data_IF_086823113939
#
_entry.id   IF_086823113939
#
_cell.length_a   1.000
_cell.length_b   1.000
_cell.length_c   1.000
_cell.angle_alpha   90.00
_cell.angle_beta   90.00
_cell.angle_gamma   90.00
#
_symmetry.space_group_name_H-M   'P 1'
#
loop_
_entity.id
_entity.type
_entity.pdbx_description
1 polymer ?
#
# COMPACT_ATOMS: atom_id res chain seq x y z
N UNK A 1 -5.98 -3.79 -11.65
CA UNK A 1 -5.71 -4.50 -10.60
C UNK A 1 -4.55 -5.55 -10.93
N UNK A 2 -3.60 -5.30 -9.62
CA UNK A 2 -2.21 -5.85 -10.19
C UNK A 2 -2.37 -7.34 -8.93
N UNK A 3 -2.61 -8.26 -9.84
CA UNK A 3 -2.54 -9.99 -9.39
C UNK A 3 -0.98 -9.98 -8.16
N UNK A 4 -1.18 -9.40 -6.80
CA UNK A 4 -0.22 -9.63 -6.36
C UNK A 4 -0.16 -11.19 -5.76
N UNK A 5 0.30 -11.97 -7.50
CA UNK A 5 1.04 -13.04 -7.40
C UNK A 5 2.13 -13.21 -7.32
N UNK A 6 2.87 -13.04 -5.74
CA UNK A 6 4.48 -13.27 -5.30
C UNK A 6 4.77 -14.37 -5.50
N UNK A 7 5.79 -14.28 -6.36
CA UNK A 7 6.82 -15.29 -6.96
C UNK A 7 6.96 -16.28 -5.41
N UNK A 8 7.46 -17.32 -5.92
CA UNK A 8 7.56 -18.59 -4.67
C UNK A 8 8.89 -18.15 -3.19
N UNK A 9 8.08 -17.99 -2.23
CA UNK A 9 9.14 -17.50 -1.05
C UNK A 9 10.03 -18.27 -0.76
N UNK A 10 11.12 -18.80 -1.76
CA UNK A 10 12.21 -20.11 -1.83
C UNK A 10 13.35 -19.10 -1.55
N UNK A 11 14.54 -18.97 -0.56
CA UNK A 11 15.60 -18.92 -0.09
C UNK A 11 16.31 -19.23 -1.25
N UNK A 12 16.51 -19.26 -1.95
CA UNK A 12 17.27 -19.35 -3.35
C UNK A 12 17.47 -18.17 -4.40
N UNK A 13 15.82 -17.45 -4.20
CA UNK A 13 15.12 -16.11 -4.88
C UNK A 13 15.07 -15.05 -4.36
N UNK A 14 15.89 -13.88 -5.13
CA UNK A 14 15.63 -12.60 -4.65
C UNK A 14 14.20 -11.84 -3.91
N UNK A 15 13.14 -13.08 -4.31
CA UNK A 15 11.56 -12.62 -3.94
C UNK A 15 11.55 -13.03 -2.53
N UNK A 16 12.65 -13.80 -1.78
CA UNK A 16 12.46 -14.08 -0.12
C UNK A 16 12.26 -13.26 0.25
N UNK A 17 11.54 -13.16 1.70
CA UNK A 17 11.30 -12.19 2.36
C UNK A 17 11.92 -12.36 3.67
N UNK A 18 12.66 -11.73 4.31
CA UNK A 18 13.07 -11.61 5.83
C UNK A 18 12.16 -12.31 6.78
N UNK A 19 12.28 -13.20 7.82
CA UNK A 19 11.26 -13.60 8.62
C UNK A 19 10.82 -12.57 9.08
N UNK A 20 11.40 -11.54 9.40
CA UNK A 20 10.77 -10.53 10.37
C UNK A 20 9.63 -9.78 9.53
N UNK A 21 9.44 -9.50 8.35
CA UNK A 21 8.87 -9.03 7.34
C UNK A 21 7.69 -10.37 7.32
N UNK A 22 7.60 -11.43 6.98
CA UNK A 22 6.79 -12.62 7.37
C UNK A 22 6.05 -12.03 9.02
N UNK A 23 6.43 -11.96 9.98
CA UNK A 23 5.71 -11.82 11.26
C UNK A 23 5.23 -10.61 10.82
N UNK A 24 5.82 -9.27 10.76
CA UNK A 24 5.03 -8.11 10.10
C UNK A 24 3.63 -8.00 9.14
N UNK A 25 3.43 -9.05 8.36
CA UNK A 25 2.79 -9.27 7.12
C UNK A 25 1.72 -8.92 7.81
N UNK A 26 0.82 -9.04 8.82
CA UNK A 26 -0.63 -8.87 9.05
C UNK A 26 -0.64 -7.20 9.57
N UNK A 27 0.26 -6.84 10.36
CA UNK A 27 0.44 -5.41 10.50
C UNK A 27 0.48 -4.69 9.30
N UNK A 28 1.43 -4.71 8.64
CA UNK A 28 1.86 -4.43 7.43
C UNK A 28 0.63 -4.04 7.10
N UNK A 29 0.04 -5.39 6.63
CA UNK A 29 -1.10 -5.27 5.68
C UNK A 29 -2.31 -4.55 6.16
N UNK A 30 -2.39 -3.98 7.67
CA UNK A 30 -3.42 -3.57 7.89
C UNK A 30 -3.66 -1.74 7.91
N UNK A 31 -2.30 -1.47 8.24
CA UNK A 31 -1.81 0.22 8.31
C UNK A 31 -1.53 0.56 6.81
N UNK A 32 -1.71 -0.33 5.79
CA UNK A 32 -1.53 0.04 4.45
C UNK A 32 -2.78 0.03 3.76
N UNK A 33 -3.79 -1.22 3.93
CA UNK A 33 -5.01 -1.06 3.69
C UNK A 33 -6.06 0.55 4.02
N UNK A 34 -5.65 0.69 5.72
CA UNK A 34 -6.23 2.06 6.32
C UNK A 34 -5.54 3.16 5.00
N UNK A 35 -4.21 3.28 4.96
CA UNK A 35 -3.37 4.37 4.72
C UNK A 35 -4.10 4.68 3.08
N UNK A 36 -4.25 3.30 2.16
CA UNK A 36 -4.75 3.35 1.24
C UNK A 36 -6.05 3.31 0.89
N UNK A 37 -6.94 3.44 1.89
CA UNK A 37 -8.68 3.26 1.93
C UNK A 37 -9.16 1.97 1.81
N UNK A 38 -9.98 2.25 2.18
CA UNK A 38 -10.93 0.75 2.22
C UNK A 38 -12.16 1.27 1.46
N UNK A 39 -11.65 0.77 -0.17
CA UNK A 39 -13.15 0.83 -1.29
C UNK A 39 -13.24 -1.02 -1.69
N UNK A 40 -13.83 -1.31 -2.42
CA UNK A 40 -14.50 -2.25 -3.08
C UNK A 40 -14.41 -3.51 -2.21
N UNK A 41 -13.56 -5.15 -2.60
CA UNK A 41 -13.63 -5.80 -2.31
C UNK A 41 -12.77 -5.74 -1.03
N UNK A 42 -11.50 -4.76 -0.88
CA UNK A 42 -11.12 -4.26 0.78
C UNK A 42 -11.78 -3.66 1.47
N UNK A 43 -12.88 -3.07 0.99
CA UNK A 43 -14.10 -3.03 2.59
C UNK A 43 -14.66 -4.32 2.88
N UNK A 44 -15.10 -5.11 1.91
CA UNK A 44 -15.34 -6.25 2.49
C UNK A 44 -14.30 -7.13 3.78
N UNK A 45 -13.23 -7.12 3.12
CA UNK A 45 -12.43 -7.91 4.00
C UNK A 45 -12.63 -7.52 5.56
N UNK A 46 -12.92 -6.25 5.47
CA UNK A 46 -13.06 -5.57 6.88
C UNK A 46 -14.09 -5.15 7.48
N UNK A 47 -15.24 -5.58 6.94
CA UNK A 47 -16.85 -5.72 6.71
C UNK A 47 -17.44 -6.78 6.68
N UNK A 48 -17.33 -7.86 7.62
CA UNK A 48 -17.65 -9.31 7.47
C UNK A 48 -18.98 -9.20 7.31
N UNK A 49 -19.55 -10.35 7.01
CA UNK A 49 -21.04 -10.23 6.63
C UNK A 49 -21.79 -10.93 8.00
N UNK A 50 -22.74 -10.54 8.26
CA UNK A 50 -23.41 -10.70 9.83
C UNK A 50 -24.39 -12.53 9.41
N UNK A 51 -24.06 -13.41 10.30
CA UNK A 51 -24.33 -14.51 10.45
C UNK A 51 -25.99 -14.90 9.95
N UNK A 52 -27.08 -14.07 10.22
CA UNK A 52 -27.94 -13.85 10.00
C UNK A 52 -28.57 -13.21 8.88
N UNK A 53 -27.56 -12.08 8.09
CA UNK A 53 -28.13 -10.83 7.12
C UNK A 53 -28.36 -11.34 5.44
N UNK A 54 -29.13 -11.56 5.37
CA UNK A 54 -29.22 -11.50 3.80
C UNK A 54 -28.44 -10.60 2.70
N UNK A 55 -28.00 -11.85 2.17
CA UNK A 55 -26.90 -11.45 0.46
C UNK A 55 -27.45 -10.21 0.57
N UNK A 56 -28.53 -9.73 0.26
CA UNK A 56 -28.88 -8.49 -1.06
C UNK A 56 -28.80 -7.52 0.46
N UNK A 57 -29.03 -7.24 0.91
CA UNK A 57 -28.64 -6.67 3.06
C UNK A 57 -26.94 -6.00 2.82
N UNK A 58 -26.52 -7.21 3.04
CA UNK A 58 -25.19 -7.64 2.86
C UNK A 58 -24.29 -6.12 2.41
N UNK A 59 -24.95 -6.55 0.66
CA UNK A 59 -24.43 -5.48 -0.57
C UNK A 59 -24.68 -4.00 -0.50
N UNK A 60 -25.82 -3.57 -0.20
CA UNK A 60 -26.62 -2.61 0.04
C UNK A 60 -25.45 -2.03 1.58
N UNK A 61 -25.72 -2.71 2.12
CA UNK A 61 -24.47 -2.42 3.95
C UNK A 61 -23.26 -1.84 3.41
N UNK A 62 -22.68 -2.54 2.33
CA UNK A 62 -21.40 -2.48 1.79
C UNK A 62 -21.45 -1.21 1.18
N UNK A 63 -22.08 -1.06 0.21
CA UNK A 63 -22.29 -0.35 -0.77
C UNK A 63 -22.71 1.46 -0.02
N UNK A 64 -23.30 1.52 0.88
CA UNK A 64 -23.93 2.61 1.67
C UNK A 64 -22.52 2.92 2.79
N UNK A 65 -21.20 2.11 3.37
CA UNK A 65 -20.60 1.81 4.14
C UNK A 65 -19.39 2.72 3.69
N UNK A 66 -19.32 4.25 4.57
CA UNK A 66 -17.81 4.88 3.79
C UNK A 66 -16.53 4.91 4.75
N UNK A 67 -15.62 4.43 4.39
CA UNK A 67 -14.56 4.57 5.12
C UNK A 67 -13.93 6.15 5.22
N UNK A 68 -13.77 6.51 6.48
CA UNK A 68 -13.06 7.72 7.08
C UNK A 68 -11.55 7.58 7.15
N UNK A 69 -10.57 8.25 6.70
CA UNK A 69 -9.09 7.78 6.86
C UNK A 69 -8.57 8.84 7.87
N UNK A 70 -8.88 8.64 8.84
CA UNK A 70 -8.28 9.02 10.23
C UNK A 70 -6.91 8.62 10.28
N UNK A 71 -6.41 7.32 10.04
CA UNK A 71 -4.93 6.86 10.24
C UNK A 71 -4.42 7.97 9.53
N UNK A 72 -4.96 7.73 8.34
CA UNK A 72 -3.75 8.40 7.05
C UNK A 72 -3.26 9.97 7.57
N UNK A 73 -4.39 10.66 7.66
CA UNK A 73 -4.58 12.23 8.57
C UNK A 73 -3.79 12.19 9.65
N UNK A 74 -3.64 11.20 10.22
CA UNK A 74 -3.10 11.35 11.59
C UNK A 74 -1.40 11.59 11.20
N UNK A 75 -1.10 10.52 10.48
CA UNK A 75 0.40 10.03 10.26
C UNK A 75 0.57 11.58 9.12
N UNK A 76 -0.25 11.87 8.30
CA UNK A 76 0.40 13.10 7.67
C UNK A 76 0.71 14.67 8.72
N UNK A 77 0.14 14.56 9.81
CA UNK A 77 0.05 16.01 10.82
C UNK A 77 0.84 15.53 11.37
N UNK A 78 1.31 14.32 11.80
CA UNK A 78 2.55 14.15 13.08
C UNK A 78 4.05 13.97 11.70
N UNK A 79 3.49 13.81 10.75
CA UNK A 79 5.12 13.49 9.63
C UNK A 79 5.16 15.10 9.44
N UNK A 80 3.91 16.30 9.25
CA UNK A 80 4.19 17.47 9.04
C UNK A 80 4.95 18.73 10.32
N UNK A 81 5.09 17.75 11.73
CA UNK A 81 5.38 17.87 12.96
C UNK A 81 7.43 17.79 13.00
N UNK A 82 7.30 16.78 12.57
CA UNK A 82 8.58 16.01 12.58
C UNK A 82 9.61 16.65 11.59
N UNK A 83 8.89 17.19 10.40
CA UNK A 83 9.74 17.48 8.83
C UNK A 83 10.01 19.31 9.63
N UNK A 84 9.89 19.44 11.24
CA UNK A 84 9.96 21.19 10.95
C UNK A 84 11.78 21.21 11.57
N UNK A 85 12.56 20.25 11.03
CA UNK A 85 14.12 20.33 11.06
C UNK A 85 14.66 21.40 10.13
N UNK A 86 15.98 21.90 10.37
CA UNK A 86 16.73 22.39 9.49
C UNK A 86 18.33 22.35 9.94
N UNK A 87 18.83 22.02 8.32
CA UNK A 87 20.18 22.02 8.49
C UNK A 87 20.91 23.16 9.44
N UNK A 88 22.27 23.04 10.15
CA UNK A 88 22.98 24.47 10.64
C UNK A 88 24.44 23.87 9.82
N UNK A 89 24.53 25.18 9.50
CA UNK A 89 25.72 24.95 8.75
C UNK A 89 26.25 23.95 7.23
N UNK A 90 25.22 23.57 6.30
CA UNK A 90 25.46 23.23 5.52
C UNK A 90 26.73 23.81 4.78
N UNK A 91 27.45 22.51 4.30
CA UNK A 91 28.66 22.77 3.37
C UNK A 91 28.06 23.30 2.27
N UNK A 92 28.83 23.97 1.49
CA UNK A 92 28.62 24.70 0.16
C UNK A 92 28.05 23.82 -1.28
N UNK A 93 28.45 22.97 -0.84
CA UNK A 93 27.92 21.89 -1.57
C UNK A 93 26.74 21.37 -1.46
N UNK A 94 26.27 21.18 -0.25
CA UNK A 94 24.79 20.92 -0.15
C UNK A 94 23.65 22.10 -0.87
N UNK A 95 23.98 22.97 -0.92
CA UNK A 95 23.48 24.11 -1.72
C UNK A 95 22.62 23.51 -3.60
N UNK A 96 23.27 22.65 -3.94
CA UNK A 96 23.13 22.31 -4.91
C UNK A 96 21.52 20.96 -4.83
N UNK A 97 21.31 20.36 -3.65
CA UNK A 97 20.44 19.47 -3.08
C UNK A 97 19.13 20.33 -2.64
N UNK A 98 18.95 21.81 -2.52
CA UNK A 98 17.74 22.11 -2.24
C UNK A 98 16.97 22.31 -3.21
N UNK A 99 16.82 22.29 -4.43
CA UNK A 99 15.77 22.04 -5.79
C UNK A 99 15.07 20.34 -5.56
N UNK A 100 16.32 19.64 -6.16
CA UNK A 100 16.19 18.17 -5.64
C UNK A 100 17.21 17.58 -5.06
N UNK A 101 16.84 16.45 -3.77
CA UNK A 101 17.65 15.90 -3.33
C UNK A 101 17.56 13.51 -4.28
N UNK A 102 16.63 14.22 -4.68
CA UNK A 102 16.25 12.60 -5.19
C UNK A 102 16.20 12.14 -6.32
N UNK A 103 16.32 13.30 -7.35
CA UNK A 103 16.34 14.11 -8.63
C UNK A 103 14.57 13.32 -8.71
N UNK A 104 14.10 13.83 -8.16
CA UNK A 104 12.26 13.96 -8.52
C UNK A 104 11.81 15.13 -8.02
N UNK A 105 12.97 16.21 -8.40
CA UNK A 105 11.98 17.73 -7.68
C UNK A 105 11.26 17.52 -6.09
N UNK A 106 11.91 17.12 -5.33
CA UNK A 106 11.84 16.48 -3.87
C UNK A 106 13.06 17.41 -3.59
N UNK A 107 13.17 18.86 -2.54
CA UNK A 107 13.58 19.49 -1.64
C UNK A 107 14.00 18.33 -0.62
N UNK A 108 14.94 18.77 0.23
CA UNK A 108 15.16 17.89 1.71
C UNK A 108 14.11 17.80 2.36
N UNK A 109 13.26 18.82 2.66
CA UNK A 109 12.28 18.63 3.51
C UNK A 109 11.44 17.59 3.08
N UNK A 110 11.02 17.91 1.83
CA UNK A 110 10.11 16.97 1.63
C UNK A 110 9.81 15.94 1.18
N UNK A 111 11.76 15.40 1.29
CA UNK A 111 11.85 13.99 0.84
C UNK A 111 11.82 13.64 2.20
N UNK A 112 12.42 13.91 3.67
CA UNK A 112 12.41 13.62 4.62
C UNK A 112 11.01 13.29 5.87
N UNK A 113 10.81 14.34 4.93
CA UNK A 113 8.73 14.04 5.12
C UNK A 113 7.85 12.95 4.57
N UNK A 114 8.48 12.63 3.72
CA UNK A 114 7.57 11.30 2.90
C UNK A 114 9.00 10.17 3.91
N UNK A 115 9.65 9.98 3.97
CA UNK A 115 10.43 9.07 4.56
C UNK A 115 10.03 8.99 6.36
N UNK A 116 9.33 10.30 6.98
CA UNK A 116 8.54 9.99 8.09
C UNK A 116 7.73 9.31 8.23
N UNK A 117 6.74 9.76 7.31
CA UNK A 117 5.58 9.04 6.99
C UNK A 117 5.81 7.37 6.82
N UNK A 118 6.50 6.98 6.17
CA UNK A 118 7.02 5.94 5.87
C UNK A 118 7.46 4.89 7.35
N UNK A 119 7.99 5.81 7.78
CA UNK A 119 8.45 5.56 9.38
C UNK A 119 7.69 5.09 10.45
N UNK A 120 6.82 6.32 10.37
CA UNK A 120 5.33 6.08 11.31
C UNK A 120 3.95 4.93 10.99
N UNK A 121 4.18 4.98 9.69
CA UNK A 121 3.30 4.08 9.16
C UNK A 121 3.70 2.25 9.18
N UNK A 122 4.89 2.37 8.44
CA UNK A 122 5.60 1.06 8.36
C UNK A 122 6.39 0.74 9.86
N UNK A 123 6.83 1.19 10.47
CA UNK A 123 8.42 1.15 11.67
C UNK A 123 9.37 1.33 10.77
N UNK A 124 9.40 1.93 9.75
CA UNK A 124 10.50 1.80 9.24
C UNK A 124 11.09 2.14 7.29
N UNK A 125 12.20 2.53 7.27
CA UNK A 125 11.87 2.61 5.71
C UNK A 125 14.09 2.69 5.49
N UNK A 126 14.17 2.25 4.48
CA UNK A 126 15.73 2.50 3.89
C UNK A 126 16.20 3.56 2.63
N UNK A 127 16.81 4.75 3.29
CA UNK A 127 17.59 5.54 2.62
C UNK A 127 18.60 4.99 2.54
N UNK A 128 18.93 5.23 0.70
CA UNK A 128 20.08 4.77 0.05
C UNK A 128 20.82 6.11 -0.94
N UNK A 129 21.89 6.28 -0.89
CA UNK A 129 22.90 6.78 -1.50
C UNK A 129 22.91 6.29 -2.86
N UNK A 130 22.87 7.09 -4.32
CA UNK A 130 22.86 6.15 -5.62
C UNK A 130 23.37 7.33 -6.37
N UNK A 131 23.82 7.03 -7.41
CA UNK A 131 24.65 7.64 -8.28
C UNK A 131 23.62 7.38 -9.63
N UNK A 132 23.68 8.02 -10.72
CA UNK A 132 22.93 7.84 -12.08
C UNK A 132 24.17 7.42 -12.62
N UNK A 133 23.52 6.45 -13.78
CA UNK A 133 23.85 5.32 -14.63
C UNK A 133 24.92 6.20 -15.58
N UNK A 134 25.91 5.79 -15.79
CA UNK A 134 27.10 5.47 -16.75
C UNK A 134 27.96 6.60 -16.11
N UNK A 135 29.28 6.73 -16.70
CA UNK A 135 30.37 7.68 -16.71
C UNK A 135 30.77 8.74 -17.45
N UNK A 136 31.05 9.35 -16.57
CA UNK A 136 31.82 11.32 -17.24
C UNK A 136 32.81 10.94 -17.67
N UNK A 137 33.52 11.47 -18.17
CA UNK A 137 35.05 11.27 -18.77
C UNK A 137 35.88 12.50 -18.06
N UNK A 138 35.25 13.50 -17.73
CA UNK A 138 35.70 14.31 -16.84
C UNK A 138 34.48 15.48 -15.87
N UNK A 139 35.05 16.32 -15.41
CA UNK A 139 34.14 17.15 -14.43
C UNK A 139 33.32 17.84 -15.04
N UNK A 140 33.82 18.55 -15.87
CA UNK A 140 32.98 19.45 -17.07
C UNK A 140 31.66 18.54 -17.47
N UNK A 141 31.88 17.65 -18.01
CA UNK A 141 30.81 16.02 -18.79
C UNK A 141 30.08 16.26 -16.86
N UNK A 142 30.00 16.14 -15.80
CA UNK A 142 29.71 15.22 -14.40
C UNK A 142 28.60 16.89 -14.52
N UNK A 143 29.46 17.97 -14.33
CA UNK A 143 28.12 18.99 -13.90
C UNK A 143 27.28 19.67 -15.57
N UNK A 144 27.43 19.32 -16.38
CA UNK A 144 26.58 19.23 -17.96
C UNK A 144 25.88 18.18 -17.81
N UNK A 145 25.95 16.98 -17.20
CA UNK A 145 24.89 15.72 -16.85
C UNK A 145 24.39 16.15 -15.98
N UNK A 146 24.28 16.54 -14.68
CA UNK A 146 23.85 16.83 -13.51
C UNK A 146 24.46 15.67 -12.85
N UNK A 147 25.88 14.90 -12.94
CA UNK A 147 25.91 13.73 -12.59
C UNK A 147 26.59 14.09 -11.01
N UNK A 148 25.23 14.12 -9.71
CA UNK A 148 25.68 13.97 -8.46
C UNK A 148 24.89 12.39 -7.71
N UNK A 149 25.39 12.27 -6.66
CA UNK A 149 24.86 11.56 -5.81
C UNK A 149 23.19 12.18 -5.41
N UNK A 150 22.31 11.19 -5.19
CA UNK A 150 21.05 11.48 -4.91
C UNK A 150 20.63 10.13 -3.57
N UNK A 151 19.53 10.98 -3.32
CA UNK A 151 18.65 9.71 -2.17
C UNK A 151 18.03 9.07 -2.90
N UNK A 152 17.81 7.69 -2.46
CA UNK A 152 16.35 6.90 -3.00
C UNK A 152 15.96 6.26 -1.63
N UNK A 153 14.70 6.34 -1.90
CA UNK A 153 13.95 6.22 -0.76
C UNK A 153 13.34 4.63 -0.93
N UNK A 154 13.13 3.36 0.08
CA UNK A 154 12.64 2.26 -0.33
C UNK A 154 12.11 2.66 1.15
N UNK A 155 10.45 1.81 0.96
CA UNK A 155 9.24 1.52 2.01
C UNK A 155 10.18 0.26 2.65
N UNK A 156 9.35 0.19 3.68
CA UNK A 156 9.79 -1.08 4.82
C UNK A 156 9.62 -2.85 3.92
N UNK A 157 8.47 -2.67 3.10
CA UNK A 157 7.96 -3.71 2.25
C UNK A 157 9.11 -3.75 1.15
N UNK A 158 9.37 -3.35 0.20
CA UNK A 158 10.32 -3.13 -0.65
C UNK A 158 11.62 -3.62 -0.27
N UNK A 159 12.38 -3.68 1.44
CA UNK A 159 13.37 -3.99 1.71
C UNK A 159 13.05 -5.63 1.78
N UNK A 160 12.88 -6.62 1.01
CA UNK A 160 12.54 -7.82 0.79
C UNK A 160 13.48 -8.89 2.14
N UNK A 161 14.73 -8.30 1.83
CA UNK A 161 15.86 -9.65 2.39
C UNK A 161 16.96 -8.85 2.65
N UNK A 162 17.57 -9.14 3.73
CA UNK A 162 18.93 -8.58 4.31
C UNK A 162 19.85 -9.04 5.28
N UNK A 163 21.04 -8.95 5.01
CA UNK A 163 21.52 -9.90 6.49
C UNK A 163 23.12 -8.63 7.07
N UNK A 164 22.97 -8.92 8.37
CA UNK A 164 23.57 -7.93 8.89
C UNK A 164 25.00 -8.32 9.45
N UNK A 165 26.13 -7.96 9.14
CA UNK A 165 27.27 -8.54 9.61
C UNK A 165 27.70 -7.64 10.97
N UNK A 166 28.41 -7.86 12.21
CA UNK A 166 29.01 -7.21 13.06
C UNK A 166 30.67 -6.83 12.45
N UNK A 167 30.90 -5.72 12.43
CA UNK A 167 31.79 -4.62 12.14
C UNK A 167 32.85 -3.72 13.55
N UNK A 168 33.10 -4.82 14.47
CA UNK A 168 33.61 -3.95 15.04
C UNK A 168 32.66 -3.57 16.55
N UNK A 169 32.38 -2.72 16.60
CA UNK A 169 31.24 -2.67 17.62
C UNK A 169 29.96 -2.44 17.11
N UNK A 170 29.53 -2.29 15.61
CA UNK A 170 28.46 -2.07 15.26
C UNK A 170 27.73 -3.41 14.02
N UNK A 171 26.43 -3.69 13.96
CA UNK A 171 26.06 -4.30 13.42
C UNK A 171 25.85 -3.36 11.40
N UNK A 172 26.19 -3.47 10.89
CA UNK A 172 26.26 -3.37 9.47
C UNK A 172 25.76 -3.91 8.57
N UNK A 173 24.87 -3.53 7.61
CA UNK A 173 24.06 -4.10 6.83
C UNK A 173 25.29 -4.74 5.73
N UNK A 174 25.33 -6.35 5.48
CA UNK A 174 25.93 -6.68 4.50
C UNK A 174 25.70 -7.50 3.25
N UNK A 175 23.91 -7.46 3.10
CA UNK A 175 23.27 -7.68 2.31
C UNK A 175 21.98 -7.22 1.95
N UNK A 176 21.68 -6.29 1.19
CA UNK A 176 20.33 -6.18 1.09
C UNK A 176 19.68 -6.00 -0.21
N UNK A 177 18.95 -6.94 -0.05
CA UNK A 177 17.53 -6.84 -1.60
C UNK A 177 16.22 -5.92 -1.62
N UNK A 178 16.46 -5.02 -2.63
CA UNK A 178 15.20 -4.18 -2.77
C UNK A 178 14.22 -4.39 -4.19
N UNK A 179 13.53 -4.11 -3.55
CA UNK A 179 12.48 -4.48 -4.57
C UNK A 179 11.78 -3.25 -5.33
N UNK A 180 12.14 -3.36 -6.55
CA UNK A 180 11.92 -1.85 -7.64
C UNK A 180 10.73 -2.26 -8.76
N UNK A 181 9.40 -1.67 -8.26
CA UNK A 181 8.79 -1.73 -9.87
C UNK A 181 9.13 -0.55 -11.00
N UNK A 182 9.64 -0.60 -12.68
CA UNK A 182 9.80 0.00 -13.14
C UNK A 182 8.76 -0.33 -14.22
N UNK A 183 8.35 1.32 -14.71
CA UNK A 183 7.27 0.88 -15.85
C UNK A 183 8.53 0.92 -17.64
N UNK A 184 8.16 -0.48 -18.13
CA UNK A 184 8.78 -0.96 -19.39
C UNK A 184 7.66 -0.40 -20.54
N UNK A 185 8.01 0.14 -21.26
CA UNK A 185 7.22 0.61 -22.60
C UNK A 185 7.09 -1.07 -23.15
N UNK A 186 6.03 -1.06 -23.75
CA UNK A 186 5.00 -2.21 -24.63
C UNK A 186 4.16 -1.79 -25.78
N UNK A 187 5.22 -1.51 -27.13
CA UNK A 187 4.56 -0.43 -28.25
C UNK A 187 4.84 0.80 -27.86
N UNK A 188 3.59 1.57 -28.87
CA UNK A 188 4.29 3.12 -28.96
C UNK A 188 2.90 3.74 -27.91
N UNK A 189 1.94 2.63 -26.74
CA UNK A 189 1.29 3.35 -26.03
C UNK A 189 1.04 2.80 -24.80
N UNK A 190 1.56 1.29 -24.75
CA UNK A 190 1.77 0.40 -23.67
C UNK A 190 2.76 0.81 -22.60
N UNK A 191 2.37 0.76 -21.81
CA UNK A 191 3.53 0.35 -20.39
C UNK A 191 3.44 -0.81 -19.36
N UNK A 192 3.89 -1.64 -19.26
CA UNK A 192 4.04 -2.65 -18.02
C UNK A 192 4.61 -2.38 -16.97
N UNK A 193 4.47 -2.65 -15.95
CA UNK A 193 4.66 -2.67 -14.67
C UNK A 193 5.84 -4.04 -14.27
N UNK A 194 7.12 -3.69 -14.37
CA UNK A 194 7.99 -5.23 -14.08
C UNK A 194 8.95 -5.17 -12.69
N UNK A 195 8.24 -5.97 -12.13
CA UNK A 195 9.00 -6.09 -10.57
C UNK A 195 10.60 -6.37 -10.63
N UNK A 196 11.44 -5.83 -10.70
CA UNK A 196 12.73 -5.98 -10.58
C UNK A 196 13.49 -5.75 -8.84
N UNK A 197 14.57 -6.61 -9.03
CA UNK A 197 15.48 -6.69 -7.63
C UNK A 197 16.65 -6.74 -7.52
N UNK A 198 17.22 -5.40 -6.77
CA UNK A 198 18.02 -4.73 -6.46
C UNK A 198 19.13 -5.05 -5.60
N UNK A 199 20.60 -5.84 -5.74
CA UNK A 199 21.04 -6.95 -4.84
C UNK A 199 22.06 -6.28 -4.48
N UNK A 200 22.19 -5.69 -3.18
CA UNK A 200 22.87 -4.83 -2.84
C UNK A 200 24.61 -5.98 -2.08
N UNK A 201 25.59 -6.00 -1.94
CA UNK A 201 26.58 -6.92 -1.47
C UNK A 201 27.51 -6.10 -1.20
N UNK A 202 28.13 -6.19 0.15
CA UNK A 202 29.25 -5.69 -0.16
C UNK A 202 29.03 -4.00 -0.46
N UNK A 203 30.28 -3.59 -1.53
CA UNK A 203 30.49 -2.32 -2.04
C UNK A 203 30.09 -2.13 -3.65
N UNK A 204 29.13 -3.86 -3.90
CA UNK A 204 28.81 -3.91 -5.29
C UNK A 204 27.12 -4.18 -5.28
N UNK A 205 26.59 -3.97 -6.64
CA UNK A 205 25.36 -3.96 -6.67
C UNK A 205 24.82 -4.86 -7.84
N UNK A 206 23.87 -5.46 -8.28
CA UNK A 206 23.20 -5.83 -9.62
C UNK A 206 21.76 -5.79 -9.65
N UNK A 207 21.06 -5.90 -10.57
CA UNK A 207 19.70 -5.60 -10.73
C UNK A 207 19.33 -7.15 -11.65
N UNK A 208 18.14 -7.64 -11.00
CA UNK A 208 17.79 -9.32 -11.12
C UNK A 208 16.47 -8.83 -11.59
N UNK A 209 15.38 -9.70 -12.71
CA UNK A 209 13.76 -10.12 -12.76
C UNK A 209 14.15 -11.39 -12.22
N UNK A 210 13.00 -11.92 -12.20
CA UNK A 210 12.30 -12.83 -11.74
C UNK A 210 11.37 -13.43 -13.40
N UNK A 211 11.85 -14.57 -14.18
CA UNK A 211 10.54 -15.13 -15.66
C UNK A 211 10.33 -16.29 -14.95
N UNK A 212 9.46 -16.34 -15.20
CA UNK A 212 8.62 -17.54 -15.52
C UNK A 212 9.76 -18.70 -16.04
N UNK A 213 9.33 -20.05 -16.05
CA UNK A 213 9.75 -21.37 -16.78
C UNK A 213 9.25 -21.41 -17.78
N UNK A 214 10.01 -21.58 -19.01
CA UNK A 214 9.42 -21.95 -20.54
C UNK A 214 8.93 -23.39 -20.03
N UNK A 215 9.49 -24.56 -19.34
CA UNK A 215 9.11 -25.94 -19.44
C UNK A 215 8.10 -26.65 -18.37
N UNK A 216 7.06 -25.33 -18.46
CA UNK A 216 5.61 -25.82 -17.57
C UNK A 216 5.53 -26.67 -16.58
N UNK A 217 6.44 -26.38 -15.93
CA UNK A 217 6.85 -27.45 -14.47
C UNK A 217 6.75 -25.94 -13.27
N UNK A 218 6.54 -25.14 -13.40
CA UNK A 218 5.98 -24.02 -12.45
C UNK A 218 7.31 -23.23 -11.68
N UNK A 219 7.93 -22.63 -12.21
CA UNK A 219 9.44 -22.37 -11.68
C UNK A 219 9.91 -20.72 -11.90
N UNK A 220 10.92 -20.58 -11.54
CA UNK A 220 11.32 -18.80 -11.60
C UNK A 220 12.78 -19.73 -12.03
N UNK A 221 13.22 -18.40 -13.20
CA UNK A 221 14.50 -18.43 -13.21
C UNK A 221 15.30 -16.86 -12.96
N UNK A 222 16.35 -16.51 -12.08
CA UNK A 222 16.81 -15.74 -11.81
C UNK A 222 17.79 -14.90 -13.34
N UNK A 223 16.89 -13.85 -13.88
CA UNK A 223 17.63 -13.42 -15.03
C UNK A 223 18.21 -11.81 -14.93
N UNK A 224 19.54 -11.16 -15.07
CA UNK A 224 20.00 -10.21 -14.70
C UNK A 224 19.37 -9.55 -15.97
N UNK A 225 19.20 -8.44 -15.05
CA UNK A 225 19.18 -7.31 -16.43
C UNK A 225 20.16 -6.44 -16.95
N UNK A 226 19.73 -6.07 -17.86
CA UNK A 226 20.49 -4.95 -18.95
C UNK A 226 20.31 -4.56 -19.14
N UNK A 227 21.54 -2.92 -19.33
CA UNK A 227 21.11 -1.99 -20.13
C UNK A 227 20.82 -1.39 -21.58
N UNK A 228 20.65 -0.66 -22.22
CA UNK A 228 20.18 -0.33 -23.54
C UNK A 228 21.31 -0.91 -24.05
N UNK A 229 22.31 -0.54 -23.76
CA UNK A 229 23.89 -1.13 -24.87
C UNK A 229 23.98 -3.08 -24.66
N UNK A 230 23.36 -3.74 -23.89
CA UNK A 230 23.21 -5.24 -23.59
C UNK A 230 24.09 -5.43 -22.34
N UNK A 231 25.13 -4.74 -21.50
CA UNK A 231 25.71 -4.45 -20.58
C UNK A 231 24.92 -5.27 -19.10
N UNK A 232 25.51 -5.83 -18.34
CA UNK A 232 24.81 -6.15 -17.40
C UNK A 232 24.35 -4.87 -16.36
N UNK A 233 23.24 -4.50 -16.04
CA UNK A 233 22.94 -4.14 -14.86
C UNK A 233 23.47 -3.69 -13.70
N UNK A 234 24.69 -3.96 -13.61
CA UNK A 234 25.26 -4.27 -12.09
C UNK A 234 26.49 -3.25 -12.21
N UNK A 235 27.15 -2.80 -11.17
CA UNK A 235 28.12 -1.90 -10.70
C UNK A 235 28.90 -1.82 -9.22
N UNK A 236 29.95 -1.01 -9.11
CA UNK A 236 30.23 -0.86 -7.66
C UNK A 236 30.64 0.57 -7.17
N UNK A 237 29.70 0.49 -5.61
CA UNK A 237 29.65 1.75 -5.03
C UNK A 237 31.48 2.58 -4.35
N UNK A 238 31.75 3.25 -5.17
CA UNK A 238 32.83 4.11 -4.57
C UNK A 238 33.07 5.49 -4.35
N UNK A 239 33.71 5.77 -3.25
CA UNK A 239 33.49 6.76 -2.62
C UNK A 239 34.50 7.85 -3.47
N UNK A 240 35.02 9.44 -3.25
CA UNK A 240 35.33 10.27 -3.89
C UNK A 240 36.67 10.10 -4.32
N UNK A 241 37.55 9.03 -3.63
CA UNK A 241 38.66 8.49 -3.75
C UNK A 241 39.16 7.30 -4.46
N UNK A 242 37.65 7.06 -5.08
CA UNK A 242 37.74 5.78 -6.06
C UNK A 242 37.87 4.65 -5.27
N UNK A 243 37.74 4.37 -4.11
CA UNK A 243 38.07 3.32 -3.49
C UNK A 243 35.99 2.56 -3.04
N UNK A 244 36.34 1.09 -3.36
CA UNK A 244 35.00 1.25 -2.99
C UNK A 244 34.72 1.05 -2.00
N UNK A 245 33.31 0.62 -1.86
CA UNK A 245 32.20 0.76 -0.41
C UNK A 245 32.66 -0.30 -0.06
N UNK A 246 32.98 -0.87 1.45
CA UNK A 246 32.85 -2.44 1.57
C UNK A 246 31.29 -2.53 2.12
N UNK A 247 30.32 -2.02 2.84
CA UNK A 247 29.46 -2.36 2.86
C UNK A 247 27.95 -1.15 2.33
N UNK A 248 26.71 -1.74 1.73
CA UNK A 248 25.92 -1.25 0.85
C UNK A 248 25.83 0.54 1.41
N UNK A 249 25.55 1.39 0.85
CA UNK A 249 25.34 3.01 1.54
C UNK A 249 23.89 3.11 1.76
N UNK A 250 23.09 2.89 2.26
CA UNK A 250 21.88 2.49 2.71
C UNK A 250 21.50 2.62 4.86
N UNK A 251 21.01 3.45 4.67
CA UNK A 251 20.72 3.50 6.33
C UNK A 251 18.88 3.19 6.63
N UNK A 252 18.78 2.65 7.47
CA UNK A 252 17.50 2.21 8.02
C UNK A 252 17.06 3.20 9.00
N UNK A 253 16.13 3.74 8.41
CA UNK A 253 15.45 5.23 9.69
C UNK A 253 14.47 4.29 10.03
N UNK A 254 14.05 4.59 11.38
CA UNK A 254 12.82 3.47 11.92
C UNK A 254 12.65 4.72 13.24
N UNK A 255 11.27 4.88 14.06
CA UNK A 255 11.32 5.16 15.48
C UNK A 255 11.91 5.23 16.11
N UNK A 256 12.56 4.28 16.68
CA UNK A 256 13.83 4.15 17.21
C UNK A 256 15.01 4.06 17.65
N UNK A 257 16.02 4.41 17.92
CA UNK A 257 17.44 4.59 18.10
C UNK A 257 17.80 3.08 18.33
N UNK A 258 17.12 2.18 19.07
CA UNK A 258 17.41 1.23 19.70
C UNK A 258 17.14 -0.47 18.50
N UNK A 259 16.60 -0.04 17.48
CA UNK A 259 16.32 -1.04 16.20
C UNK A 259 17.34 -1.09 15.06
N UNK A 260 17.61 -2.38 15.67
CA UNK A 260 18.53 -2.79 14.47
C UNK A 260 18.12 -2.70 12.78
N UNK A 261 19.15 -3.28 11.83
CA UNK A 261 18.73 -2.63 10.17
C UNK A 261 17.62 -3.65 10.26
N UNK A 262 16.28 -3.08 9.94
CA UNK A 262 14.83 -3.80 9.13
C UNK A 262 14.26 -4.55 10.29
N UNK A 263 14.85 -4.01 11.61
CA UNK A 263 14.06 -4.42 13.34
C UNK A 263 12.90 -3.07 13.04
N UNK A 264 12.28 -3.43 14.13
CA UNK A 264 11.41 -2.73 14.59
C UNK A 264 9.63 -2.98 14.47
N UNK A 265 8.88 -2.79 15.61
CA UNK A 265 7.53 -2.71 15.25
C UNK A 265 6.82 -1.75 14.11
N UNK A 266 5.56 -2.46 14.17
CA UNK A 266 4.32 -0.90 13.33
C UNK A 266 3.87 0.07 14.38
N UNK A 267 4.58 1.42 14.48
CA UNK A 267 3.94 2.01 15.93
C UNK A 267 2.64 2.45 15.90
N UNK A 268 2.26 2.95 14.90
CA UNK A 268 0.52 3.49 14.81
C UNK A 268 -0.41 2.01 14.42
N UNK A 269 0.12 0.92 14.66
CA UNK A 269 -0.95 -0.30 14.50
C UNK A 269 -2.27 -0.28 15.09
N UNK A 270 -2.43 -0.20 16.40
CA UNK A 270 -3.22 0.10 17.37
C UNK A 270 -4.52 1.87 16.44
N UNK A 271 -3.85 2.62 16.00
CA UNK A 271 -4.10 3.56 15.78
C UNK A 271 -5.12 2.79 14.15
N UNK A 272 -4.21 2.26 13.32
CA UNK A 272 -5.20 1.43 12.38
C UNK A 272 -6.13 0.97 12.55
N UNK A 273 -6.26 -0.08 13.37
CA UNK A 273 -7.39 -0.89 14.31
C UNK A 273 -8.18 -0.05 14.69
N UNK A 274 -8.14 0.64 15.45
CA UNK A 274 -8.65 1.73 16.11
C UNK A 274 -9.56 2.28 14.46
N UNK A 275 -9.17 2.46 13.41
CA UNK A 275 -10.32 3.34 12.27
C UNK A 275 -10.80 2.25 11.51
N UNK A 276 -10.30 0.80 11.48
CA UNK A 276 -11.56 0.13 11.31
C UNK A 276 -12.66 -0.31 12.36
N UNK A 277 -12.09 -0.21 13.22
CA UNK A 277 -13.36 -0.44 14.44
C UNK A 277 -14.09 0.85 14.31
N UNK A 278 -13.67 1.90 14.05
CA UNK A 278 -14.87 3.16 13.50
C UNK A 278 -15.86 2.52 12.43
N UNK A 279 -14.84 2.22 11.59
CA UNK A 279 -15.66 1.69 9.87
C UNK A 279 -16.78 1.18 10.24
N UNK A 280 -16.10 0.03 11.22
CA UNK A 280 -17.70 -1.38 11.47
C UNK A 280 -18.48 -0.39 12.38
N UNK A 281 -18.65 0.11 13.31
CA UNK A 281 -19.36 0.77 14.26
C UNK A 281 -20.34 1.62 13.59
N UNK A 282 -19.64 2.37 12.67
CA UNK A 282 -20.55 3.64 11.60
C UNK A 282 -21.11 2.56 10.56
N UNK A 283 -20.70 1.73 10.18
CA UNK A 283 -21.51 0.64 9.33
C UNK A 283 -22.94 0.37 9.70
N UNK A 284 -22.48 -0.28 11.34
CA UNK A 284 -23.91 -1.09 12.03
C UNK A 284 -24.83 0.33 12.36
N UNK A 285 -24.46 1.08 12.69
CA UNK A 285 -25.48 2.56 13.06
C UNK A 285 -26.33 2.94 12.29
N UNK A 286 -25.07 3.02 10.81
CA UNK A 286 -26.03 3.86 9.66
C UNK A 286 -27.01 2.62 9.36
N UNK A 287 -26.45 1.70 8.70
CA UNK A 287 -27.86 0.11 9.16
C UNK A 287 -29.24 0.11 10.17
N UNK A 288 -28.46 0.46 11.37
CA UNK A 288 -29.67 0.48 12.47
C UNK A 288 -30.04 1.34 12.28
N UNK A 289 -30.01 2.48 12.02
CA UNK A 289 -30.40 4.02 11.98
C UNK A 289 -31.71 3.76 10.37
N UNK A 290 -30.76 3.48 9.55
CA UNK A 290 -32.29 2.98 8.37
C UNK A 290 -33.08 2.31 8.61
N UNK A 291 -33.17 1.19 9.45
CA UNK A 291 -34.17 0.08 9.48
C UNK A 291 -35.05 0.80 10.45
N UNK A 292 -34.51 1.32 11.16
CA UNK A 292 -35.45 2.55 12.34
C UNK A 292 -36.18 3.22 12.16
N UNK A 293 -35.24 4.23 10.88
CA UNK A 293 -35.85 5.80 10.75
C UNK A 293 -37.07 5.47 9.49
N UNK A 294 -37.13 3.81 8.83
CA UNK A 294 -38.26 3.55 8.14
C UNK A 294 -39.30 3.24 8.81
N UNK A 295 -40.73 4.34 9.50
CA UNK A 295 -41.80 3.39 9.67
C UNK A 295 -42.39 2.15 9.16
N UNK A 296 -42.17 0.61 9.84
CA UNK A 296 -43.07 -0.01 9.00
C UNK A 296 -44.33 0.32 8.43
N UNK A 297 -44.79 -0.25 7.60
CA UNK A 297 -46.01 -0.09 7.17
C UNK A 297 -47.06 -1.27 7.24
N UNK A 298 -47.87 -1.16 8.27
CA UNK A 298 -48.77 -2.08 8.41
C UNK A 298 -50.60 -1.85 7.32
N UNK A 299 -51.06 -3.21 7.52
CA UNK A 299 -52.50 -2.74 6.43
C UNK A 299 -52.85 -4.28 6.98
N UNK A 300 -54.37 -3.76 7.44
CA UNK A 300 -55.27 -4.47 8.03
C UNK A 300 -56.45 -4.31 6.85
N UNK A 301 -57.00 -5.64 6.28
CA UNK A 301 -58.30 -6.02 5.64
C UNK A 301 -58.09 -5.31 4.06
N UNK A 302 -56.45 -5.61 4.10
CA UNK A 302 -56.24 -5.45 2.46
C UNK A 302 -57.01 -6.36 1.22
N UNK A 303 -57.78 -6.10 0.20
CA UNK A 303 -57.97 -6.97 -0.35
C UNK A 303 -56.81 -6.66 -1.38
N UNK A 304 -57.08 -8.43 -1.67
CA UNK A 304 -55.19 -8.17 -2.72
C UNK A 304 -55.34 -8.33 -4.08
N UNK A 305 -55.15 -7.42 -5.07
CA UNK A 305 -55.70 -7.57 -6.54
C UNK A 305 -54.68 -9.08 -7.01
N UNK A 306 -56.02 -9.72 -7.55
CA UNK A 306 -55.19 -10.99 -8.51
C UNK A 306 -55.15 -10.62 -9.49
N UNK A 307 -54.00 -11.47 -10.32
CA UNK A 307 -53.65 -11.10 -11.61
C UNK A 307 -53.76 -12.89 -12.15
N UNK A 308 -54.83 -12.98 -13.22
CA UNK A 308 -54.71 -14.06 -13.58
C UNK A 308 -53.52 -14.23 -15.22
N UNK A 309 -52.51 -15.19 -14.56
CA UNK A 309 -51.76 -15.31 -15.85
C UNK A 309 -51.88 -16.12 -17.28
N UNK A 310 -51.70 -15.97 -18.17
CA UNK A 310 -52.02 -16.79 -19.46
C UNK A 310 -52.20 -18.50 -19.54
N UNK A 311 -51.21 -19.08 -18.72
CA UNK A 311 -51.31 -20.18 -17.89
C UNK A 311 -52.60 -21.15 -17.06
N UNK A 312 -53.37 -19.68 -16.71
CA UNK A 312 -54.75 -20.25 -16.06
C UNK A 312 -54.06 -20.05 -14.21
N UNK A 313 -52.66 -19.94 -13.68
CA UNK A 313 -52.54 -19.51 -12.83
C UNK A 313 -52.72 -17.98 -11.89
N UNK A 314 -53.51 -18.03 -10.97
CA UNK A 314 -53.80 -17.00 -10.16
C UNK A 314 -53.03 -16.30 -9.02
N UNK A 315 -52.44 -15.53 -8.78
CA UNK A 315 -51.62 -15.15 -7.83
C UNK A 315 -51.96 -13.48 -7.15
N UNK A 316 -51.86 -13.47 -5.92
CA UNK A 316 -52.00 -12.62 -5.32
C UNK A 316 -50.78 -11.38 -5.99
N UNK A 317 -50.88 -10.32 -5.88
CA UNK A 317 -50.19 -9.20 -6.78
C UNK A 317 -49.72 -8.82 -5.15
N UNK A 318 -47.98 -8.69 -5.06
CA UNK A 318 -47.15 -7.94 -3.87
C UNK A 318 -47.68 -6.46 -3.46
N UNK A 319 -47.20 -6.63 -2.13
CA UNK A 319 -47.97 -5.45 -1.93
C UNK A 319 -46.59 -4.15 -2.11
N UNK A 320 -47.29 -2.76 -3.46
CA UNK A 320 -45.90 -2.14 -3.47
C UNK A 320 -46.39 -0.92 -2.78
N UNK A 321 -45.98 -0.62 -1.75
CA UNK A 321 -46.25 1.31 -1.47
C UNK A 321 -45.23 2.21 -1.68
N UNK A 322 -45.90 2.83 -2.52
CA UNK A 322 -44.95 4.01 -3.28
C UNK A 322 -46.24 5.44 -3.00
N UNK A 323 -45.82 6.50 -3.83
CA UNK A 323 -46.17 8.08 -3.62
C UNK A 323 -47.67 8.22 -4.14
N UNK A 324 -47.80 6.90 -5.37
CA UNK A 324 -48.94 6.89 -5.87
C UNK A 324 -49.69 5.73 -5.97
N UNK A 325 -49.61 5.12 -4.90
CA UNK A 325 -50.45 3.77 -4.50
C UNK A 325 -51.72 3.66 -3.53
N UNK A 326 -52.67 3.48 -4.24
CA UNK A 326 -54.19 3.10 -3.73
C UNK A 326 -54.35 1.95 -2.97
N UNK A 327 -54.84 2.17 -1.68
CA UNK A 327 -54.59 0.59 -1.13
C UNK A 327 -56.59 0.42 -1.14
N UNK A 328 -56.81 -0.72 -1.53
CA UNK A 328 -58.17 -1.09 -1.25
C UNK A 328 -58.45 -1.63 -0.25
N UNK A 329 -59.34 -1.35 0.58
CA UNK A 329 -59.66 -1.87 2.28
C UNK A 329 -60.74 -2.46 2.69
N UNK A 330 -61.07 -3.00 3.10
CA UNK A 330 -62.11 -3.76 3.38
C UNK A 330 -63.13 -2.96 4.54
N UNK A 331 -63.91 -2.36 5.02
CA UNK A 331 -65.10 -1.48 5.55
C UNK A 331 -64.57 -1.39 6.95
N UNK A 332 -63.58 -2.23 7.74
CA UNK A 332 -62.90 -2.22 8.97
C UNK A 332 -61.52 -1.80 8.80
N UNK A 333 -61.13 -2.31 7.81
CA UNK A 333 -59.78 -1.85 6.82
C UNK A 333 -59.08 -0.26 7.30
N UNK A 334 -57.59 -0.64 7.73
CA UNK A 334 -56.47 0.42 8.29
C UNK A 334 -55.47 0.13 7.38
N UNK A 335 -55.13 1.34 7.74
CA UNK A 335 -53.30 1.43 6.94
C UNK A 335 -52.64 2.31 8.06
N UNK A 336 -51.46 2.04 8.57
CA UNK A 336 -51.00 3.06 9.38
C UNK A 336 -49.24 2.98 9.25
N UNK A 337 -48.24 3.48 10.17
CA UNK A 337 -47.24 2.97 10.14
C UNK A 337 -47.01 2.87 11.45
N UNK A 338 -46.09 1.68 11.75
CA UNK A 338 -45.87 1.50 13.23
C UNK A 338 -44.67 2.48 13.66
N UNK A 339 -44.20 2.91 14.81
CA UNK A 339 -43.63 3.24 14.98
C UNK A 339 -42.70 2.28 15.65
N UNK A 340 -41.27 1.99 15.79
CA UNK A 340 -40.43 0.90 16.65
C UNK A 340 -40.43 1.45 17.81
N UNK A 341 -40.85 0.79 18.89
CA UNK A 341 -40.49 1.58 20.51
C UNK A 341 -39.29 1.08 20.61
#
# INVERSE_FOLDING_TARGET
MHSNTHPTDKPDLPSYRHPTLKRLQGALTVVRDCWDGLRGDRLQVYLPKEPAEPDDAYKVRVAQTRFVPFFRDAIAAFAGILSRYELLNPPPSFEQYDDSIDRRGNDQRSFFAAVDRHVLRDGGAVVMVDMPAGVAQNRGQEVEQQRRPFLAMYSREDVGMWRVSRDGAQDVPSLVVLREWVEVEKGVFGVESECRYRILSGGSWTVVRLVERSDGKGGHVVEQVKNADGTPMAGTFSGPDGRPFQNPPVVWCSGSTSDGFGEGDVPLLQMAELNIEHLQKRSDQSNLSHKLAMPVPWVKGRRPRRTTYPNGVTMDEPLVLGPNTFLDLDENGAFGFGSPD
#
